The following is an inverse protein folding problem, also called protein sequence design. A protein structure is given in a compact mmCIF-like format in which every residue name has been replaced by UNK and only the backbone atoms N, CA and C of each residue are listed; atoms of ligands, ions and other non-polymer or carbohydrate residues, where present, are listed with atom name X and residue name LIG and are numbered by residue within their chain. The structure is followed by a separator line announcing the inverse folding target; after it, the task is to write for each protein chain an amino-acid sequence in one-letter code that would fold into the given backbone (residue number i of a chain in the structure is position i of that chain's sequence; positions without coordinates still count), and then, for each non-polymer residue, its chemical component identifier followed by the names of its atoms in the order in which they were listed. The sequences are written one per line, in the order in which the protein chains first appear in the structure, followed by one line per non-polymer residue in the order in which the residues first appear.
data_IF_840478216507
#
_entry.id   IF_840478216507
#
_cell.length_a   1.000
_cell.length_b   1.000
_cell.length_c   1.000
_cell.angle_alpha   90.00
_cell.angle_beta   90.00
_cell.angle_gamma   90.00
#
_symmetry.space_group_name_H-M   'P 1'
#
loop_
_entity.id
_entity.type
_entity.pdbx_description
1 polymer ?
#
# COMPACT_ATOMS: atom_id res chain seq x y z
N UNK A 1 -1.71 -22.65 -24.06
CA UNK A 1 -2.30 -21.37 -24.14
C UNK A 1 -1.44 -20.76 -24.56
N UNK A 2 -1.34 -20.16 -25.44
CA UNK A 2 -0.45 -19.00 -26.56
C UNK A 2 -0.07 -17.69 -25.82
N UNK A 3 1.50 -17.75 -25.65
CA UNK A 3 1.44 -16.49 -25.19
C UNK A 3 0.57 -15.54 -25.38
N UNK A 4 0.65 -14.15 -24.68
CA UNK A 4 -0.32 -12.71 -25.16
C UNK A 4 1.05 -12.36 -26.21
N UNK A 5 0.26 -11.31 -27.53
CA UNK A 5 1.73 -11.27 -28.53
C UNK A 5 2.33 -10.11 -27.90
N UNK A 6 3.30 -10.52 -27.70
CA UNK A 6 4.65 -10.25 -26.59
C UNK A 6 5.53 -9.19 -27.60
N UNK A 7 5.72 -8.03 -26.97
CA UNK A 7 6.64 -7.55 -27.45
C UNK A 7 8.36 -7.90 -28.20
N UNK A 8 9.20 -7.57 -28.74
CA UNK A 8 10.50 -8.10 -29.59
C UNK A 8 11.08 -8.01 -27.93
N UNK A 9 11.35 -7.29 -26.61
CA UNK A 9 11.82 -7.00 -25.44
C UNK A 9 11.31 -7.32 -24.27
N UNK A 10 10.01 -8.27 -24.73
CA UNK A 10 9.47 -9.05 -23.57
C UNK A 10 10.36 -10.01 -22.63
N UNK A 11 10.78 -9.90 -21.23
CA UNK A 11 11.26 -10.09 -20.00
C UNK A 11 10.30 -10.81 -19.49
N UNK A 12 10.52 -12.58 -18.75
CA UNK A 12 9.84 -12.66 -18.00
C UNK A 12 10.87 -12.57 -16.56
N UNK A 13 10.31 -12.05 -15.01
CA UNK A 13 11.11 -11.59 -14.35
C UNK A 13 10.31 -12.39 -13.12
N UNK A 14 11.46 -13.15 -12.27
CA UNK A 14 11.12 -13.59 -10.93
C UNK A 14 11.62 -12.70 -9.68
N UNK A 15 10.82 -12.98 -8.96
CA UNK A 15 10.64 -11.76 -7.81
C UNK A 15 10.49 -12.44 -6.37
N UNK A 16 11.16 -12.08 -5.45
CA UNK A 16 10.92 -12.91 -4.17
C UNK A 16 9.35 -12.13 -3.40
N UNK A 17 9.34 -12.90 -2.29
CA UNK A 17 8.23 -12.25 -1.76
C UNK A 17 8.44 -10.57 -1.07
N UNK A 18 9.99 -11.08 -0.80
CA UNK A 18 10.09 -9.51 -0.02
C UNK A 18 10.19 -8.49 -1.06
N UNK A 19 10.47 -8.53 -2.54
CA UNK A 19 10.10 -7.28 -3.44
C UNK A 19 11.71 -7.73 -4.64
N UNK A 20 12.47 -8.42 -3.94
CA UNK A 20 13.64 -8.12 -4.76
C UNK A 20 13.32 -8.86 -6.45
N UNK A 21 14.05 -8.30 -7.28
CA UNK A 21 14.21 -9.18 -8.58
C UNK A 21 15.58 -10.26 -8.59
N UNK A 22 15.29 -11.33 -8.82
CA UNK A 22 16.07 -12.45 -8.50
C UNK A 22 16.44 -13.42 -9.89
N UNK A 23 15.52 -12.88 -10.77
CA UNK A 23 16.51 -13.32 -12.30
C UNK A 23 15.18 -12.97 -12.99
N UNK A 24 15.70 -12.84 -14.33
CA UNK A 24 14.91 -12.28 -15.58
C UNK A 24 15.77 -13.05 -16.74
N UNK A 25 14.56 -13.37 -17.91
CA UNK A 25 15.12 -13.92 -18.63
C UNK A 25 14.61 -13.27 -20.37
N UNK A 26 14.91 -13.08 -21.36
CA UNK A 26 14.20 -12.74 -22.69
C UNK A 26 12.98 -13.89 -23.37
N UNK A 27 11.79 -13.45 -23.28
CA UNK A 27 11.12 -14.68 -23.76
C UNK A 27 10.49 -14.51 -24.98
N UNK A 28 11.21 -13.47 -26.10
CA UNK A 28 10.60 -13.28 -27.11
C UNK A 28 11.13 -14.55 -27.88
N UNK A 29 10.07 -15.05 -29.32
CA UNK A 29 10.05 -15.82 -29.94
C UNK A 29 10.25 -17.34 -29.17
N UNK A 30 10.39 -17.57 -28.44
CA UNK A 30 10.22 -18.94 -27.43
C UNK A 30 8.94 -19.35 -26.74
N UNK A 31 9.13 -20.61 -27.44
CA UNK A 31 8.08 -21.90 -26.98
C UNK A 31 7.86 -21.98 -25.22
N UNK A 32 9.20 -22.81 -24.92
CA UNK A 32 9.96 -22.67 -23.22
C UNK A 32 11.39 -22.15 -23.18
N UNK A 33 11.33 -22.09 -22.07
CA UNK A 33 12.27 -20.96 -21.48
C UNK A 33 12.77 -20.93 -19.87
N UNK A 34 13.53 -20.84 -19.22
CA UNK A 34 14.07 -21.42 -18.16
C UNK A 34 14.46 -19.96 -17.35
N UNK A 35 14.38 -19.21 -16.26
CA UNK A 35 14.65 -18.69 -15.38
C UNK A 35 15.70 -18.94 -14.28
N UNK A 36 16.97 -18.32 -14.54
CA UNK A 36 18.06 -18.52 -13.35
C UNK A 36 17.06 -17.32 -11.71
N UNK A 37 16.72 -18.30 -10.95
CA UNK A 37 17.00 -17.57 -10.03
C UNK A 37 17.79 -17.70 -8.79
N UNK A 38 18.40 -16.22 -8.16
CA UNK A 38 19.63 -16.44 -7.96
C UNK A 38 18.94 -16.00 -6.25
N UNK A 39 20.04 -16.84 -4.97
CA UNK A 39 19.64 -16.57 -4.03
C UNK A 39 20.32 -15.21 -3.02
N UNK A 40 20.37 -14.99 -1.72
CA UNK A 40 20.63 -14.17 -0.95
C UNK A 40 22.17 -14.83 -0.58
N UNK A 41 23.16 -14.26 -0.61
CA UNK A 41 24.60 -14.89 -0.71
C UNK A 41 24.74 -14.06 0.99
N UNK A 42 26.05 -15.01 1.52
CA UNK A 42 26.33 -14.70 3.11
C UNK A 42 27.61 -13.88 3.04
N UNK A 43 28.03 -13.95 1.70
CA UNK A 43 28.96 -12.99 1.50
C UNK A 43 28.99 -11.46 1.96
N UNK A 44 27.55 -10.95 2.42
CA UNK A 44 27.40 -9.64 2.31
C UNK A 44 26.12 -9.22 3.02
N UNK A 45 26.41 -9.79 4.19
CA UNK A 45 25.26 -10.36 5.70
C UNK A 45 24.37 -9.04 5.70
N UNK A 46 25.06 -8.26 5.26
CA UNK A 46 23.93 -6.69 5.64
C UNK A 46 23.30 -6.34 4.55
N UNK A 47 23.49 -6.73 3.36
CA UNK A 47 22.33 -6.40 1.65
C UNK A 47 21.97 -7.65 1.93
N UNK A 48 20.61 -7.39 1.70
CA UNK A 48 20.10 -8.95 0.73
C UNK A 48 19.89 -8.67 -0.83
N UNK A 49 20.35 -9.32 -1.63
CA UNK A 49 20.30 -9.41 -2.70
C UNK A 49 19.87 -10.15 -3.67
N UNK A 50 19.30 -11.32 -2.67
CA UNK A 50 18.60 -12.52 -3.78
C UNK A 50 17.27 -12.82 -3.09
N UNK A 51 16.91 -14.11 -3.09
CA UNK A 51 16.18 -14.89 -2.71
C UNK A 51 16.22 -15.72 -1.48
N UNK A 52 16.22 -15.30 -0.46
CA UNK A 52 15.97 -16.40 1.09
C UNK A 52 15.74 -17.87 0.94
N UNK A 53 16.39 -18.77 1.15
CA UNK A 53 15.71 -20.05 1.43
C UNK A 53 14.33 -20.28 1.88
N UNK A 54 13.75 -21.51 0.74
CA UNK A 54 11.89 -21.15 1.10
C UNK A 54 11.48 -20.27 0.85
N UNK A 55 11.45 -19.16 0.45
CA UNK A 55 10.94 -18.01 0.25
C UNK A 55 10.19 -18.31 -1.28
N UNK A 56 9.11 -17.22 -1.10
CA UNK A 56 8.35 -17.57 -2.37
C UNK A 56 8.51 -16.66 -3.79
N UNK A 57 8.73 -17.41 -4.58
CA UNK A 57 9.00 -16.69 -5.96
C UNK A 57 7.75 -16.26 -6.87
N UNK A 58 7.86 -15.07 -7.25
CA UNK A 58 6.77 -14.59 -8.44
C UNK A 58 7.30 -14.48 -8.99
N UNK A 59 6.46 -14.65 -10.27
CA UNK A 59 6.92 -14.32 -11.60
C UNK A 59 6.17 -13.51 -12.50
N UNK A 60 6.34 -12.79 -13.00
CA UNK A 60 5.82 -11.46 -14.02
C UNK A 60 6.32 -11.46 -14.97
N UNK A 61 5.69 -11.25 -16.26
CA UNK A 61 5.61 -10.96 -17.38
C UNK A 61 6.25 -9.32 -17.89
N UNK A 62 6.87 -8.52 -18.78
CA UNK A 62 6.67 -7.65 -19.01
C UNK A 62 6.77 -7.74 -20.56
N UNK A 63 5.76 -6.99 -21.22
CA UNK A 63 6.40 -6.85 -22.55
C UNK A 63 5.93 -5.64 -22.95
N UNK A 64 6.69 -4.47 -23.83
CA UNK A 64 6.80 -2.81 -23.81
C UNK A 64 6.14 -2.08 -22.35
N UNK A 65 4.55 -1.92 -22.96
CA UNK A 65 4.36 -1.05 -21.27
C UNK A 65 3.16 -2.16 -20.67
N UNK A 66 3.43 -2.96 -20.87
CA UNK A 66 2.37 -4.29 -20.61
C UNK A 66 3.06 -5.14 -19.12
N UNK A 67 2.31 -5.09 -18.23
CA UNK A 67 2.93 -6.15 -17.09
C UNK A 67 1.85 -6.73 -16.68
N UNK A 68 2.51 -8.43 -16.81
CA UNK A 68 1.43 -9.52 -16.87
C UNK A 68 1.47 -10.51 -14.91
N UNK A 69 0.62 -10.94 -14.72
CA UNK A 69 0.72 -11.49 -13.61
C UNK A 69 0.86 -12.94 -14.18
N UNK A 70 2.20 -13.87 -13.69
CA UNK A 70 2.34 -15.14 -13.93
C UNK A 70 1.71 -16.39 -13.13
N UNK A 71 0.55 -16.50 -13.88
CA UNK A 71 -0.57 -17.97 -13.13
C UNK A 71 -0.18 -19.03 -13.18
N UNK A 72 -0.08 -19.94 -12.11
CA UNK A 72 0.43 -20.91 -12.65
C UNK A 72 0.14 -22.18 -11.34
N UNK A 73 -0.10 -23.26 -11.35
CA UNK A 73 -0.41 -24.15 -10.58
C UNK A 73 -0.54 -24.54 -9.18
N UNK A 74 1.02 -24.43 -9.38
CA UNK A 74 1.95 -25.10 -8.01
C UNK A 74 2.52 -23.65 -7.12
N UNK A 75 2.84 -23.46 -6.17
CA UNK A 75 3.84 -22.12 -5.65
C UNK A 75 5.09 -22.94 -5.68
N UNK A 76 6.10 -22.16 -6.49
CA UNK A 76 7.76 -21.80 -6.00
C UNK A 76 7.91 -21.37 -5.27
N UNK A 77 8.89 -21.97 -4.31
CA UNK A 77 9.96 -21.50 -3.22
C UNK A 77 11.14 -21.55 -3.67
N UNK A 78 11.98 -20.72 -3.08
CA UNK A 78 13.29 -21.08 -3.45
C UNK A 78 13.94 -22.14 -3.14
N UNK A 79 14.92 -22.81 -3.70
CA UNK A 79 15.69 -23.49 -2.78
C UNK A 79 17.06 -23.44 -3.59
N UNK A 80 18.38 -23.86 -3.15
CA UNK A 80 19.61 -23.39 -3.38
C UNK A 80 19.97 -24.75 -4.14
N UNK A 81 20.04 -25.11 -5.94
CA UNK A 81 20.63 -25.89 -6.73
C UNK A 81 19.12 -26.47 -6.85
N UNK A 82 17.62 -25.90 -6.75
CA UNK A 82 16.91 -26.54 -6.51
C UNK A 82 16.38 -26.46 -8.24
N UNK A 83 15.34 -27.27 -8.61
CA UNK A 83 14.37 -27.07 -10.01
C UNK A 83 13.06 -27.03 -9.95
N UNK A 84 12.41 -25.83 -10.53
CA UNK A 84 11.21 -25.91 -10.42
C UNK A 84 10.40 -25.91 -11.98
N UNK A 85 9.37 -26.94 -12.10
CA UNK A 85 8.94 -26.65 -13.43
C UNK A 85 7.40 -25.79 -13.33
N UNK A 86 7.07 -24.83 -13.76
CA UNK A 86 5.55 -23.95 -14.46
C UNK A 86 5.04 -25.01 -14.81
N UNK A 87 3.82 -25.62 -14.52
CA UNK A 87 2.39 -26.13 -15.19
C UNK A 87 1.21 -25.13 -15.38
N UNK A 88 0.30 -24.97 -16.65
CA UNK A 88 -0.85 -24.95 -16.52
C UNK A 88 -0.26 -23.34 -16.49
N UNK A 89 0.42 -22.63 -16.99
CA UNK A 89 0.83 -21.02 -17.14
C UNK A 89 -0.09 -20.23 -17.55
N UNK A 90 -0.78 -19.13 -17.30
CA UNK A 90 -1.67 -18.32 -17.72
C UNK A 90 -0.96 -16.44 -17.05
N UNK A 91 -1.62 -15.74 -18.55
CA UNK A 91 -0.55 -14.25 -18.05
C UNK A 91 -2.10 -13.27 -17.19
N UNK A 92 -2.16 -13.05 -16.69
CA UNK A 92 -2.70 -12.14 -16.30
C UNK A 92 -2.78 -10.49 -16.34
N UNK A 93 -3.12 -9.99 -17.58
CA UNK A 93 -3.24 -8.13 -17.32
C UNK A 93 -3.15 -7.78 -16.18
N UNK A 94 -2.19 -6.88 -15.50
CA UNK A 94 -1.73 -5.90 -14.56
C UNK A 94 -2.27 -4.81 -15.21
N UNK A 95 -3.54 -4.05 -14.31
CA UNK A 95 -3.46 -2.46 -15.12
C UNK A 95 -2.81 -1.91 -13.72
N UNK A 96 -1.99 -1.50 -14.41
CA UNK A 96 -1.04 -0.03 -13.83
C UNK A 96 -1.73 0.95 -13.66
N UNK A 97 -2.96 1.31 -14.85
CA UNK A 97 -3.54 2.93 -15.13
C UNK A 97 -4.52 3.23 -13.57
N UNK A 98 -5.00 2.42 -12.37
CA UNK A 98 -5.68 2.85 -11.42
C UNK A 98 -4.73 2.26 -10.32
N UNK A 99 -4.45 3.85 -9.93
CA UNK A 99 -3.94 4.51 -8.30
C UNK A 99 -5.34 4.11 -7.70
N UNK A 100 -4.99 3.37 -6.49
CA UNK A 100 -5.78 3.85 -5.01
C UNK A 100 -4.68 4.90 -4.34
N UNK A 101 -6.25 5.86 -3.89
CA UNK A 101 -5.71 6.46 -3.16
C UNK A 101 -6.42 7.31 -2.30
N UNK A 102 -6.43 8.46 -1.59
CA UNK A 102 -7.29 9.67 -1.50
C UNK A 102 -7.21 10.44 -2.77
N UNK A 103 -8.53 11.06 -3.32
CA UNK A 103 -8.45 11.79 -4.35
C UNK A 103 -8.82 13.21 -4.35
N UNK A 104 -9.25 13.68 -3.31
CA UNK A 104 -9.60 14.96 -2.62
C UNK A 104 -8.79 16.01 -1.91
N UNK A 105 -8.56 16.40 -2.93
CA UNK A 105 -7.39 17.91 -2.76
C UNK A 105 -8.03 18.58 -1.55
N UNK A 106 -8.91 18.37 -0.84
CA UNK A 106 -9.12 19.07 0.65
C UNK A 106 -8.19 18.18 1.85
N UNK A 107 -8.23 16.65 1.45
CA UNK A 107 -7.30 15.87 2.40
C UNK A 107 -5.64 16.14 2.72
N UNK A 108 -5.31 15.59 4.12
CA UNK A 108 -4.49 15.80 4.46
C UNK A 108 -2.80 14.91 3.18
N UNK A 109 -3.96 14.12 3.29
CA UNK A 109 -3.07 12.58 2.32
C UNK A 109 -3.40 12.37 1.09
N UNK A 110 -4.04 13.58 0.55
CA UNK A 110 -4.18 13.79 -0.89
C UNK A 110 -3.19 13.10 -1.87
N UNK A 111 -3.43 12.22 -2.39
CA UNK A 111 -2.81 11.85 -3.23
C UNK A 111 -2.88 12.27 -4.87
N UNK A 112 -2.12 12.71 -5.66
CA UNK A 112 -1.98 13.71 -7.10
C UNK A 112 -2.16 12.76 -7.94
N UNK A 113 -1.42 11.55 -7.86
CA UNK A 113 -1.57 10.16 -8.40
C UNK A 113 -2.91 8.90 -8.50
N UNK A 114 -3.71 9.43 -7.32
CA UNK A 114 -4.55 8.34 -7.41
C UNK A 114 -5.82 8.69 -8.66
N UNK A 115 -6.12 7.49 -9.27
CA UNK A 115 -7.50 7.42 -10.20
C UNK A 115 -8.40 6.88 -9.70
N UNK A 116 -8.31 6.13 -8.52
CA UNK A 116 -9.38 5.70 -7.62
C UNK A 116 -9.45 6.18 -6.07
N UNK A 117 -9.96 6.72 -5.52
CA UNK A 117 -10.48 6.50 -4.27
C UNK A 117 -10.52 4.79 -3.34
N UNK A 118 -9.65 4.92 -2.53
CA UNK A 118 -9.98 3.95 -1.07
C UNK A 118 -10.65 4.15 -0.19
N UNK A 119 -11.06 5.12 0.10
CA UNK A 119 -11.49 5.40 0.97
C UNK A 119 -10.39 5.65 2.67
N UNK A 120 -9.65 6.09 1.82
CA UNK A 120 -8.14 6.40 3.31
C UNK A 120 -8.40 8.23 3.47
N UNK A 121 -9.34 8.76 2.79
CA UNK A 121 -9.04 9.91 3.18
C UNK A 121 -9.57 10.83 4.39
N UNK A 122 -7.96 11.08 4.96
CA UNK A 122 -8.41 11.96 5.88
C UNK A 122 -8.17 13.75 6.16
N UNK A 123 -8.68 14.58 6.81
CA UNK A 123 -8.17 15.82 7.44
C UNK A 123 -8.20 16.12 8.90
N UNK A 124 -6.94 16.24 9.60
CA UNK A 124 -6.93 16.97 10.71
C UNK A 124 -7.41 18.66 10.95
N UNK A 125 -8.19 18.81 12.12
CA UNK A 125 -8.90 20.23 12.43
C UNK A 125 -9.69 20.30 13.30
N UNK A 126 -10.25 21.38 13.32
CA UNK A 126 -11.44 21.72 14.23
C UNK A 126 -12.82 20.88 13.83
N UNK A 127 -13.54 19.95 14.62
CA UNK A 127 -14.68 19.24 14.36
C UNK A 127 -15.69 19.88 15.13
N UNK A 128 -15.58 20.70 15.93
CA UNK A 128 -16.52 21.07 17.01
C UNK A 128 -17.22 22.48 16.45
N UNK A 129 -18.62 22.08 16.01
CA UNK A 129 -19.48 23.13 15.81
C UNK A 129 -19.40 24.79 15.88
N UNK A 130 -19.32 24.54 17.40
CA UNK A 130 -19.32 26.20 18.14
C UNK A 130 -18.07 26.52 17.88
N UNK A 131 -16.98 26.32 17.27
CA UNK A 131 -15.76 27.12 16.80
C UNK A 131 -16.03 27.45 15.64
N UNK A 132 -14.50 29.01 15.29
CA UNK A 132 -14.81 29.54 14.07
C UNK A 132 -14.33 28.52 13.38
N UNK A 133 -13.37 27.75 12.83
CA UNK A 133 -12.72 27.29 12.01
C UNK A 133 -13.26 25.96 11.85
N UNK A 134 -14.60 25.59 12.66
CA UNK A 134 -15.09 24.14 12.28
C UNK A 134 -15.75 23.81 11.15
N UNK A 135 -14.93 22.72 10.65
CA UNK A 135 -15.08 21.82 9.64
C UNK A 135 -15.53 20.84 9.13
N UNK A 136 -16.36 20.25 8.59
CA UNK A 136 -17.59 19.47 9.00
C UNK A 136 -16.29 17.90 8.06
N UNK A 137 -15.83 18.17 7.14
CA UNK A 137 -14.95 17.53 6.69
C UNK A 137 -13.95 16.50 7.93
N UNK A 138 -13.62 17.12 8.57
CA UNK A 138 -12.42 17.01 9.40
C UNK A 138 -12.61 15.63 9.83
N UNK A 139 -11.88 14.97 9.83
CA UNK A 139 -11.69 13.30 10.26
C UNK A 139 -10.94 13.04 11.77
N UNK A 140 -9.88 13.49 11.97
CA UNK A 140 -9.61 13.79 13.20
C UNK A 140 -9.05 15.46 13.88
N UNK A 141 -9.76 15.32 15.28
CA UNK A 141 -9.55 16.19 15.95
C UNK A 141 -8.16 16.63 16.51
N UNK A 142 -7.50 18.18 16.19
CA UNK A 142 -6.18 18.23 16.45
C UNK A 142 -6.27 19.21 17.41
N UNK A 143 -6.80 19.54 17.73
CA UNK A 143 -6.89 20.83 19.03
C UNK A 143 -6.71 21.66 18.27
N UNK A 144 -7.11 22.31 17.56
CA UNK A 144 -7.06 23.41 16.33
C UNK A 144 -7.96 24.60 16.49
N UNK A 145 -9.31 24.37 17.30
CA UNK A 145 -10.57 24.76 17.55
C UNK A 145 -10.45 26.60 18.58
N UNK A 146 -10.60 27.26 17.62
CA UNK A 146 -11.01 28.82 17.71
C UNK A 146 -12.16 29.05 18.19
N UNK A 147 -12.29 29.35 19.43
CA UNK A 147 -13.45 29.90 19.82
C UNK A 147 -13.62 31.66 20.31
N UNK A 148 -15.14 32.16 20.67
CA UNK A 148 -14.95 33.60 20.72
C UNK A 148 -14.85 33.61 22.34
N UNK A 149 -14.44 34.86 22.88
CA UNK A 149 -13.95 35.11 24.26
C UNK A 149 -15.23 34.73 25.21
N UNK A 150 -16.89 35.17 24.57
CA UNK A 150 -17.75 35.15 25.23
C UNK A 150 -18.20 33.27 25.22
N UNK A 151 -17.94 32.23 24.13
CA UNK A 151 -18.32 30.66 24.28
C UNK A 151 -17.66 30.65 25.53
N UNK A 152 -16.13 30.90 25.63
CA UNK A 152 -14.90 30.14 26.51
C UNK A 152 -16.13 30.71 28.02
N UNK A 153 -15.77 31.59 28.00
CA UNK A 153 -16.72 32.49 29.42
C UNK A 153 -18.19 31.54 29.99
N UNK A 154 -18.68 31.65 28.99
CA UNK A 154 -20.00 30.33 29.20
C UNK A 154 -19.94 29.14 29.66
N UNK A 155 -18.66 28.27 28.86
CA UNK A 155 -18.11 27.40 29.36
C UNK A 155 -17.59 27.07 30.79
N UNK A 156 -16.73 28.12 31.15
CA UNK A 156 -16.07 28.29 32.69
C UNK A 156 -17.46 28.64 33.77
N UNK A 157 -18.29 29.22 33.42
CA UNK A 157 -19.10 29.59 34.50
C UNK A 157 -20.22 28.27 34.35
N UNK A 158 -20.21 27.22 33.67
CA UNK A 158 -20.73 26.04 33.46
C UNK A 158 -20.48 25.13 34.29
N UNK A 159 -19.16 25.06 34.24
CA UNK A 159 -17.76 24.48 34.49
C UNK A 159 -17.84 24.76 36.04
N UNK A 160 -18.21 25.88 36.94
CA UNK A 160 -18.05 26.52 38.00
C UNK A 160 -19.07 26.01 39.05
N UNK A 161 -20.51 26.36 37.90
CA UNK A 161 -21.42 26.09 38.99
C UNK A 161 -21.54 24.20 38.99
N UNK A 162 -21.06 23.54 38.07
CA UNK A 162 -21.07 21.62 38.52
C UNK A 162 -20.04 21.59 39.52
N UNK A 163 -18.96 22.36 39.68
CA UNK A 163 -18.18 22.24 40.47
C UNK A 163 -18.71 22.27 42.08
N UNK A 164 -19.39 23.69 42.18
CA UNK A 164 -20.22 24.07 43.40
C UNK A 164 -21.21 22.51 43.90
N UNK A 165 -22.05 21.99 43.04
CA UNK A 165 -23.03 21.51 42.74
C UNK A 165 -22.06 20.22 43.49
N UNK A 166 -21.17 19.61 42.88
CA UNK A 166 -20.60 18.18 43.42
C UNK A 166 -19.79 18.08 44.64
N UNK A 167 -18.90 19.42 45.04
CA UNK A 167 -18.71 20.07 46.59
C UNK A 167 -19.63 19.76 47.62
N UNK A 168 -21.04 20.17 47.19
CA UNK A 168 -22.21 20.38 47.99
C UNK A 168 -22.44 18.99 48.65
N UNK A 169 -22.87 17.85 47.17
CA UNK A 169 -23.29 16.28 47.42
C UNK A 169 -21.87 15.57 47.90
N UNK A 170 -20.72 16.22 47.99
CA UNK A 170 -19.99 15.91 48.91
C UNK A 170 -19.82 15.88 50.42
N UNK A 171 -20.53 17.08 51.00
CA UNK A 171 -20.26 17.60 52.18
C UNK A 171 -21.74 16.84 52.70
N UNK A 172 -22.65 15.70 52.20
CA UNK A 172 -23.74 15.48 52.88
C UNK A 172 -23.50 13.82 53.22
#
# INVERSE_FOLDING_TARGET
QSLPNIDENAYLVAISQSGFVCGSVSVFGLSQTSIAVWGDDTSSPDIVDGASAGELIIFQLISGDDLYSVVYSSQVNYQTNGLAFLNDVNFDLIDCSIVHGCIYNWADNYNPLATEDDGSCYLYGCHNPNAFNYNANVTFEDNSCLFDESYLNQIIIERDVLQELSDTYESQ
#
